data_IF_407430945609
#
_entry.id   IF_407430945609
#
_cell.length_a   1.000
_cell.length_b   1.000
_cell.length_c   1.000
_cell.angle_alpha   90.00
_cell.angle_beta   90.00
_cell.angle_gamma   90.00
#
_symmetry.space_group_name_H-M   'P 1'
#
loop_
_entity.id
_entity.type
_entity.pdbx_description
1 polymer ?
#
# COMPACT_ATOMS: atom_id res chain seq x y z
N UNK A 1 11.24 16.79 -0.99
CA UNK A 1 10.48 16.25 -0.75
C UNK A 1 10.19 15.10 -1.62
N UNK A 2 9.21 14.20 -1.02
CA UNK A 2 8.81 13.39 -2.55
C UNK A 2 7.66 13.92 -3.44
N UNK A 3 7.39 14.82 -3.10
CA UNK A 3 6.05 15.53 -3.93
C UNK A 3 6.77 16.08 -5.19
N UNK A 4 8.12 16.59 -4.85
CA UNK A 4 8.94 16.86 -6.20
C UNK A 4 9.44 16.09 -6.61
N UNK A 5 9.75 14.88 -6.38
CA UNK A 5 10.44 13.53 -6.85
C UNK A 5 9.05 12.78 -7.68
N UNK A 6 7.88 13.17 -7.33
CA UNK A 6 6.33 12.64 -7.93
C UNK A 6 6.50 13.38 -9.08
N UNK A 7 6.38 14.94 -8.81
CA UNK A 7 6.49 15.66 -10.15
C UNK A 7 7.43 15.21 -11.46
N UNK A 8 8.58 15.37 -10.80
CA UNK A 8 9.36 15.02 -11.80
C UNK A 8 9.20 13.22 -12.25
N UNK A 9 8.93 12.36 -11.78
CA UNK A 9 8.83 10.83 -12.48
C UNK A 9 7.77 11.44 -13.37
N UNK A 10 6.41 12.09 -12.83
CA UNK A 10 5.46 12.33 -13.73
C UNK A 10 5.77 13.13 -14.95
N UNK A 11 6.38 13.68 -14.74
CA UNK A 11 7.15 14.24 -16.24
C UNK A 11 8.19 13.46 -17.36
N UNK A 12 8.48 12.79 -16.17
CA UNK A 12 9.54 11.97 -17.31
C UNK A 12 8.85 11.15 -18.21
N UNK A 13 7.61 10.23 -17.14
CA UNK A 13 6.70 9.11 -17.52
C UNK A 13 5.97 10.09 -18.79
N UNK A 14 5.26 11.47 -19.19
CA UNK A 14 4.81 11.69 -19.71
C UNK A 14 5.61 11.66 -21.14
N UNK A 15 7.11 12.33 -20.73
CA UNK A 15 7.97 12.26 -21.71
C UNK A 15 7.76 11.25 -23.02
N UNK A 16 7.82 9.80 -21.99
CA UNK A 16 7.96 8.92 -22.52
C UNK A 16 6.66 8.54 -23.83
N UNK A 17 5.59 8.65 -23.05
CA UNK A 17 4.68 8.79 -23.29
C UNK A 17 4.20 9.52 -24.41
N UNK A 18 4.84 10.82 -24.83
CA UNK A 18 4.75 11.51 -25.87
C UNK A 18 5.55 10.95 -27.18
N UNK A 19 5.70 9.79 -26.56
CA UNK A 19 6.66 8.94 -28.37
C UNK A 19 5.96 8.01 -28.74
N UNK A 20 5.44 7.45 -29.80
CA UNK A 20 5.07 6.51 -30.14
C UNK A 20 6.09 5.04 -30.64
N UNK A 21 5.53 4.70 -29.38
CA UNK A 21 6.28 3.08 -29.38
C UNK A 21 5.84 1.71 -29.42
N UNK A 22 5.96 0.99 -29.49
CA UNK A 22 5.76 -0.44 -29.06
C UNK A 22 5.12 -0.60 -27.21
N UNK A 23 4.63 -1.77 -26.80
CA UNK A 23 4.68 -1.74 -25.59
C UNK A 23 5.92 -2.36 -24.88
N UNK A 24 7.04 -2.96 -25.69
CA UNK A 24 8.30 -3.53 -25.51
C UNK A 24 9.11 -2.38 -25.28
N UNK A 25 9.62 -1.98 -26.02
CA UNK A 25 9.61 0.11 -26.11
C UNK A 25 9.82 1.08 -25.00
N UNK A 26 8.49 0.90 -25.09
CA UNK A 26 7.75 1.84 -23.92
C UNK A 26 8.38 1.47 -22.22
N UNK A 27 8.37 0.27 -22.19
CA UNK A 27 8.74 -0.41 -20.83
C UNK A 27 10.31 0.11 -20.70
N UNK A 28 11.11 -0.25 -21.69
CA UNK A 28 12.26 -0.18 -21.94
C UNK A 28 12.99 1.59 -21.46
N UNK A 29 12.43 2.55 -21.95
CA UNK A 29 12.13 3.81 -22.17
C UNK A 29 12.19 4.40 -21.00
N UNK A 30 10.91 4.11 -20.11
CA UNK A 30 10.12 4.20 -18.83
C UNK A 30 11.40 3.98 -17.74
N UNK A 31 12.20 2.78 -17.94
CA UNK A 31 13.33 2.47 -16.75
C UNK A 31 14.48 3.31 -16.90
N UNK A 32 15.12 3.87 -18.25
CA UNK A 32 15.78 4.20 -18.23
C UNK A 32 15.50 5.65 -18.07
N UNK A 33 14.58 6.54 -17.83
CA UNK A 33 14.15 7.92 -17.58
C UNK A 33 14.11 7.84 -16.30
N UNK A 34 13.61 6.55 -15.35
CA UNK A 34 13.26 6.26 -13.95
C UNK A 34 14.43 5.95 -13.57
N UNK A 35 15.77 5.44 -14.28
CA UNK A 35 17.45 4.93 -13.58
C UNK A 35 17.60 6.44 -13.29
N UNK A 36 17.56 7.81 -14.20
CA UNK A 36 18.30 8.34 -14.10
C UNK A 36 18.13 9.22 -12.69
N UNK A 37 16.78 9.29 -12.45
CA UNK A 37 15.95 9.56 -11.32
C UNK A 37 16.31 9.33 -10.32
N UNK A 38 16.72 7.94 -9.90
CA UNK A 38 17.09 7.22 -8.89
C UNK A 38 18.33 7.80 -8.82
N UNK A 39 19.40 7.51 -9.78
CA UNK A 39 20.54 8.01 -9.02
C UNK A 39 20.85 9.78 -8.71
N UNK A 40 19.70 10.49 -9.13
CA UNK A 40 19.71 12.24 -8.83
C UNK A 40 18.81 11.98 -7.20
N UNK A 41 17.99 10.72 -6.82
CA UNK A 41 17.43 11.06 -5.91
C UNK A 41 18.02 10.10 -4.45
N UNK A 42 19.17 9.09 -4.89
CA UNK A 42 19.79 8.27 -4.30
C UNK A 42 18.83 7.19 -3.62
N UNK A 43 17.88 6.66 -4.22
CA UNK A 43 16.78 5.70 -3.60
C UNK A 43 15.64 4.61 -4.42
N UNK A 44 15.56 4.24 -3.67
CA UNK A 44 14.32 3.08 -3.32
C UNK A 44 12.91 3.16 -3.64
N UNK A 45 13.00 4.72 -4.12
CA UNK A 45 11.38 5.27 -4.09
C UNK A 45 11.13 4.21 -5.39
N UNK A 46 11.69 3.58 -5.94
CA UNK A 46 11.46 3.16 -7.76
C UNK A 46 11.89 1.35 -7.22
N UNK A 47 11.96 0.96 -5.99
CA UNK A 47 13.41 -0.36 -5.95
C UNK A 47 12.35 -1.43 -6.00
N UNK A 48 11.58 -1.42 -6.78
CA UNK A 48 10.39 -2.62 -7.11
C UNK A 48 9.49 -2.16 -7.84
N UNK A 49 10.13 -1.21 -9.16
CA UNK A 49 8.98 -1.08 -10.52
C UNK A 49 7.55 -0.27 -9.84
N UNK A 50 7.57 0.09 -8.74
CA UNK A 50 6.31 0.60 -8.99
C UNK A 50 6.49 2.21 -9.25
N UNK A 51 5.57 2.79 -10.12
CA UNK A 51 5.06 3.98 -10.69
C UNK A 51 4.25 4.82 -9.50
N UNK A 52 4.75 5.91 -9.57
CA UNK A 52 4.24 7.00 -8.50
C UNK A 52 3.23 8.25 -9.40
N UNK A 53 2.30 8.51 -9.23
CA UNK A 53 1.53 9.10 -9.35
C UNK A 53 0.79 10.20 -9.03
N UNK A 54 0.76 11.23 -8.89
CA UNK A 54 -0.24 12.45 -7.87
C UNK A 54 -1.27 11.96 -8.40
N UNK A 55 -2.50 12.18 -7.52
CA UNK A 55 -3.77 11.42 -7.69
C UNK A 55 -4.11 13.02 -6.84
N UNK A 56 -5.44 13.36 -7.75
CA UNK A 56 -6.40 14.13 -7.98
C UNK A 56 -7.37 13.65 -6.95
N UNK A 57 -8.04 14.39 -5.62
CA UNK A 57 -8.80 13.99 -4.69
C UNK A 57 -9.97 13.75 -5.56
N UNK A 58 -10.60 14.25 -7.03
CA UNK A 58 -11.46 13.92 -7.78
C UNK A 58 -11.55 12.38 -8.74
N UNK A 59 -10.18 11.21 -8.66
CA UNK A 59 -10.16 10.73 -9.06
C UNK A 59 -10.12 9.83 -7.96
N UNK A 60 -10.55 9.68 -6.63
CA UNK A 60 -10.20 8.47 -5.71
C UNK A 60 -11.47 8.56 -5.43
N UNK A 61 -12.13 7.27 -5.53
CA UNK A 61 -13.49 6.65 -5.18
C UNK A 61 -13.68 6.71 -3.96
N UNK A 62 -14.88 6.86 -3.71
CA UNK A 62 -15.80 7.04 -2.34
C UNK A 62 -16.30 5.37 -1.91
N UNK A 63 -14.97 4.81 -1.17
CA UNK A 63 -14.82 3.53 -0.90
C UNK A 63 -16.58 2.90 -0.28
N UNK A 64 -17.18 3.79 0.60
CA UNK A 64 -18.69 3.53 0.95
C UNK A 64 -20.09 3.35 0.08
N UNK A 65 -19.24 3.76 -1.39
CA UNK A 65 -20.44 3.97 -2.66
C UNK A 65 -20.44 2.53 -3.12
N UNK A 66 -18.79 2.10 -2.93
CA UNK A 66 -18.47 1.27 -4.48
C UNK A 66 -19.10 -0.41 -3.83
N UNK A 67 -19.79 -0.73 -4.96
CA UNK A 67 -20.50 -2.23 -5.07
C UNK A 67 -19.56 -3.28 -4.54
N UNK A 68 -20.56 -4.39 -4.04
CA UNK A 68 -19.45 -5.70 -3.90
C UNK A 68 -18.60 -6.08 -4.71
N UNK A 69 -19.41 -6.35 -6.19
CA UNK A 69 -18.62 -6.53 -7.95
C UNK A 69 -17.50 -5.29 -8.06
N UNK A 70 -17.18 -3.52 -7.60
CA UNK A 70 -16.52 -3.25 -7.85
C UNK A 70 -15.44 -3.03 -6.55
N UNK A 71 -15.50 -3.52 -5.58
CA UNK A 71 -14.81 -4.06 -4.33
C UNK A 71 -14.19 -5.42 -5.37
N UNK A 72 -14.46 -6.39 -5.35
CA UNK A 72 -14.30 -7.72 -5.91
C UNK A 72 -13.48 -7.33 -7.13
N UNK A 73 -13.71 -6.74 -7.83
CA UNK A 73 -13.40 -7.01 -10.23
C UNK A 73 -12.57 -6.12 -10.12
N UNK A 74 -13.05 -4.52 -9.42
CA UNK A 74 -12.63 -3.35 -10.03
C UNK A 74 -13.27 -2.23 -10.35
N UNK A 75 -13.21 -1.33 -10.64
CA UNK A 75 -14.17 0.04 -11.17
C UNK A 75 -13.98 0.38 -12.21
N UNK A 76 -15.11 0.48 -13.00
CA UNK A 76 -14.75 0.90 -14.63
C UNK A 76 -14.12 2.34 -14.64
N UNK A 77 -12.84 2.48 -15.53
CA UNK A 77 -12.19 3.66 -15.88
C UNK A 77 -12.73 5.27 -16.17
N UNK A 78 -14.24 4.94 -16.33
CA UNK A 78 -15.22 6.08 -16.52
C UNK A 78 -15.79 6.40 -15.22
N UNK A 79 -15.37 6.13 -14.20
CA UNK A 79 -15.67 6.38 -12.71
C UNK A 79 -14.01 6.87 -11.81
N UNK A 80 -14.21 7.76 -10.80
CA UNK A 80 -13.02 7.65 -9.69
C UNK A 80 -12.95 6.18 -9.49
N UNK A 81 -11.26 5.45 -10.11
CA UNK A 81 -10.80 4.01 -9.29
C UNK A 81 -9.61 3.84 -8.68
N UNK A 82 -9.15 5.18 -8.55
CA UNK A 82 -8.06 4.99 -7.00
C UNK A 82 -8.80 4.88 -5.98
N UNK A 83 -8.20 4.09 -4.96
CA UNK A 83 -8.63 3.70 -3.55
C UNK A 83 -7.68 3.68 -2.98
N UNK A 84 -7.95 3.98 -1.46
CA UNK A 84 -7.00 4.08 -0.31
C UNK A 84 -5.99 2.95 -0.07
N UNK A 85 -5.10 3.30 0.38
CA UNK A 85 -3.78 1.60 -0.03
C UNK A 85 -3.10 2.23 1.49
N UNK A 86 -2.82 1.26 2.59
CA UNK A 86 -2.13 0.89 2.99
C UNK A 86 -0.74 0.11 2.93
N UNK A 87 0.38 0.84 2.73
CA UNK A 87 1.59 0.60 2.50
C UNK A 87 2.74 0.04 3.53
N UNK A 88 1.78 0.15 4.52
CA UNK A 88 2.79 -0.07 6.24
C UNK A 88 2.95 1.84 6.18
N UNK A 89 3.47 1.43 7.97
CA UNK A 89 4.56 2.68 7.91
C UNK A 89 5.84 2.49 8.58
N UNK A 90 7.05 2.64 7.78
CA UNK A 90 8.31 2.53 8.37
C UNK A 90 8.52 2.95 9.89
N UNK A 91 8.41 4.26 9.96
CA UNK A 91 8.40 5.11 11.07
C UNK A 91 8.20 4.60 12.17
N UNK A 92 6.78 4.39 12.05
CA UNK A 92 6.44 3.36 13.21
C UNK A 92 4.90 4.35 14.03
N UNK A 93 4.28 5.34 13.45
CA UNK A 93 3.39 6.11 13.93
C UNK A 93 1.97 4.81 14.74
N UNK A 94 1.64 5.57 16.08
CA UNK A 94 0.96 4.64 16.37
C UNK A 94 -0.26 5.74 16.88
N UNK A 95 -1.79 4.80 17.19
CA UNK A 95 -2.86 5.38 16.89
C UNK A 95 -3.71 5.56 15.77
N UNK A 96 -2.91 6.50 15.37
CA UNK A 96 -3.49 6.83 13.66
C UNK A 96 -2.05 7.19 12.62
N UNK A 97 -2.57 6.96 11.19
CA UNK A 97 -1.27 7.39 10.04
C UNK A 97 -2.53 7.59 8.88
N UNK A 98 -2.29 8.82 8.73
CA UNK A 98 -3.41 9.02 7.42
C UNK A 98 -2.80 8.20 6.35
N UNK A 99 -3.38 7.54 5.37
CA UNK A 99 -3.16 6.81 4.55
C UNK A 99 -3.02 7.70 2.96
N UNK A 100 -1.53 8.31 2.83
CA UNK A 100 -1.34 9.05 1.95
C UNK A 100 -1.17 8.48 0.49
N UNK A 101 -1.38 7.21 0.64
CA UNK A 101 -0.99 6.31 -0.76
C UNK A 101 -2.78 5.93 -1.47
N UNK A 102 -2.76 5.69 -2.52
CA UNK A 102 -3.76 5.24 -3.63
C UNK A 102 -3.54 4.39 -4.34
N UNK A 103 -4.56 3.30 -4.83
CA UNK A 103 -3.96 2.17 -5.94
C UNK A 103 -5.14 2.41 -7.18
N UNK A 104 -4.74 2.04 -8.12
CA UNK A 104 -5.65 2.02 -9.12
C UNK A 104 -6.04 0.74 -9.14
N UNK A 105 -7.31 0.61 -8.69
CA UNK A 105 -8.77 -0.29 -8.84
C UNK A 105 -9.43 -0.67 -9.78
N UNK A 106 -9.09 -0.79 -11.04
CA UNK A 106 -9.36 -0.39 -11.97
C UNK A 106 -9.75 -2.26 -12.57
N UNK A 107 -11.13 -2.59 -13.36
CA UNK A 107 -10.90 -4.02 -13.67
C UNK A 107 -10.02 -4.05 -14.46
N UNK A 108 -8.93 -3.97 -14.55
CA UNK A 108 -7.96 -4.39 -15.94
C UNK A 108 -7.01 -4.03 -14.36
N UNK A 109 -6.57 -4.01 -13.86
CA UNK A 109 -5.33 -3.98 -12.76
C UNK A 109 -5.92 -4.68 -11.38
N UNK A 110 -7.27 -5.41 -11.34
CA UNK A 110 -7.77 -5.79 -10.24
C UNK A 110 -7.40 -7.52 -11.12
N UNK A 111 -8.03 -7.51 -12.51
CA UNK A 111 -7.44 -8.70 -13.13
C UNK A 111 -5.90 -8.86 -13.18
N UNK A 112 -5.20 -8.23 -13.89
CA UNK A 112 -3.64 -8.18 -13.55
C UNK A 112 -3.36 -8.30 -12.36
N UNK A 113 -3.55 -8.11 -11.16
CA UNK A 113 -3.33 -8.44 -9.47
C UNK A 113 -3.40 -10.03 -9.53
N UNK A 114 -4.66 -10.35 -9.69
CA UNK A 114 -5.29 -11.50 -9.54
C UNK A 114 -4.50 -12.92 -10.27
N UNK A 115 -4.26 -12.15 -11.44
CA UNK A 115 -3.64 -13.09 -12.16
C UNK A 115 -2.24 -13.40 -11.71
N UNK A 116 -1.34 -12.25 -11.88
CA UNK A 116 0.18 -12.41 -11.56
C UNK A 116 0.24 -12.82 -10.47
N UNK A 117 -0.51 -12.88 -8.75
CA UNK A 117 -0.22 -12.63 -8.16
C UNK A 117 0.44 -14.60 -7.54
N UNK A 118 1.22 -13.88 -6.64
CA UNK A 118 2.97 -14.70 -6.69
C UNK A 118 3.69 -15.46 -7.47
N UNK A 119 3.46 -15.16 -8.82
CA UNK A 119 4.48 -15.43 -9.71
C UNK A 119 5.73 -14.75 -9.48
N UNK A 120 6.67 -15.18 -10.01
CA UNK A 120 8.12 -15.10 -10.00
C UNK A 120 8.30 -13.57 -10.75
N UNK A 121 9.00 -12.86 -10.53
CA UNK A 121 9.45 -11.70 -11.16
C UNK A 121 9.71 -10.29 -10.82
N UNK A 122 10.59 -9.47 -11.39
CA UNK A 122 10.21 -8.15 -11.06
C UNK A 122 9.05 -7.53 -10.89
N UNK A 123 8.23 -6.47 -10.08
CA UNK A 123 6.96 -6.08 -10.00
C UNK A 123 5.74 -6.85 -10.40
N UNK A 124 5.88 -8.05 -9.89
CA UNK A 124 4.80 -8.77 -9.76
C UNK A 124 4.57 -8.88 -8.16
N UNK A 125 2.72 -8.63 -8.57
CA UNK A 125 1.97 -8.25 -7.18
C UNK A 125 2.13 -9.59 -6.32
N UNK A 126 2.04 -9.71 -4.77
CA UNK A 126 0.99 -10.17 -3.77
C UNK A 126 -0.10 -10.47 -3.54
N UNK A 127 -0.98 -10.65 -4.12
CA UNK A 127 -2.61 -10.27 -3.03
C UNK A 127 -2.61 -11.50 -1.88
N UNK A 128 -2.55 -10.82 -1.06
CA UNK A 128 -3.37 -11.91 0.32
C UNK A 128 -4.64 -11.52 1.07
N UNK A 129 -5.16 -12.68 1.30
CA UNK A 129 -6.79 -12.09 2.08
C UNK A 129 -7.15 -11.17 1.26
N UNK A 130 -7.90 -10.82 0.09
CA UNK A 130 -8.48 -10.01 -0.51
C UNK A 130 -10.31 -10.01 0.14
N UNK A 131 -10.54 -11.03 1.16
CA UNK A 131 -11.60 -10.87 1.73
C UNK A 131 -11.76 -9.96 2.68
N UNK A 132 -10.71 -9.27 2.87
CA UNK A 132 -10.86 -8.19 4.32
C UNK A 132 -9.87 -6.95 3.76
N UNK A 133 -10.19 -6.59 2.24
CA UNK A 133 -9.75 -5.16 1.60
C UNK A 133 -11.14 -4.63 2.01
N UNK A 134 -10.78 -3.17 2.02
CA UNK A 134 -11.95 -2.64 2.58
C UNK A 134 -12.46 -2.64 3.80
N UNK A 135 -11.84 -3.62 4.76
CA UNK A 135 -12.35 -3.49 5.85
C UNK A 135 -11.85 -2.43 7.20
N UNK A 136 -12.82 -1.53 8.04
CA UNK A 136 -12.16 -1.39 9.03
C UNK A 136 -11.35 -2.82 10.04
N UNK A 137 -10.58 -2.01 10.99
CA UNK A 137 -9.96 -2.65 11.76
C UNK A 137 -8.32 -2.00 12.35
N UNK A 138 -7.68 -2.62 13.11
CA UNK A 138 -6.37 -2.22 13.66
C UNK A 138 -5.20 -3.02 12.78
N UNK A 139 -4.45 -2.20 12.65
CA UNK A 139 -2.89 -2.59 11.60
C UNK A 139 -1.36 -1.90 12.51
N UNK A 140 -0.46 -3.32 11.78
CA UNK A 140 1.24 -2.37 12.62
C UNK A 140 1.55 -3.12 11.49
N UNK A 141 2.71 -2.22 11.09
CA UNK A 141 3.65 -2.85 9.87
C UNK A 141 4.63 -3.93 10.50
N UNK A 142 5.42 -4.81 9.53
CA UNK A 142 5.77 -6.10 10.06
C UNK A 142 7.26 -5.55 10.45
N UNK A 143 7.41 -4.29 10.49
CA UNK A 143 8.94 -4.37 10.97
C UNK A 143 8.47 -3.45 12.06
N UNK A 144 9.33 -3.56 13.65
CA UNK A 144 9.35 -2.87 14.77
C UNK A 144 10.71 -3.13 15.33
N UNK A 145 11.35 -1.67 15.48
CA UNK A 145 12.81 -1.57 15.80
C UNK A 145 12.72 -1.53 17.79
N UNK A 146 11.62 -1.20 18.37
CA UNK A 146 11.76 -1.01 19.99
C UNK A 146 10.21 -1.05 20.40
N UNK A 147 9.28 -1.08 19.72
CA UNK A 147 8.02 -1.21 20.35
C UNK A 147 6.58 -1.61 19.49
N UNK A 148 6.10 -2.80 19.61
CA UNK A 148 4.56 -2.91 18.43
C UNK A 148 3.62 -1.67 18.56
N UNK A 149 3.44 -0.88 17.19
CA UNK A 149 3.02 0.31 16.84
C UNK A 149 1.66 0.00 16.25
N UNK A 150 0.51 -0.10 16.70
CA UNK A 150 -0.64 -0.49 16.29
C UNK A 150 -1.87 0.89 16.54
N UNK A 151 -2.37 1.09 15.10
CA UNK A 151 -3.14 2.36 14.75
C UNK A 151 -4.45 1.88 14.53
N UNK A 152 -5.16 2.24 14.36
CA UNK A 152 -6.28 2.47 13.61
C UNK A 152 -6.21 2.10 12.17
N UNK A 153 -6.98 1.37 11.27
CA UNK A 153 -7.13 0.84 9.89
C UNK A 153 -8.37 1.21 9.21
N UNK A 154 -8.47 2.61 8.17
CA UNK A 154 -9.38 2.50 7.54
C UNK A 154 -9.53 1.70 6.66
N UNK A 155 -10.90 1.85 6.13
CA UNK A 155 -11.48 1.17 4.42
C UNK A 155 -10.42 1.12 3.35
N UNK A 156 -9.21 0.37 3.59
CA UNK A 156 -8.39 0.00 2.66
C UNK A 156 -7.70 -0.87 1.91
N UNK A 157 -7.05 -0.95 0.99
CA UNK A 157 -6.34 -2.57 0.38
C UNK A 157 -5.14 -1.98 1.20
N UNK A 158 -4.51 -3.67 1.37
CA UNK A 158 -3.78 -3.59 2.83
C UNK A 158 -2.26 -4.22 1.95
N UNK A 159 -1.26 -3.92 2.46
CA UNK A 159 0.07 -4.56 1.53
C UNK A 159 0.67 -5.22 2.21
N UNK A 160 1.36 -6.42 1.52
CA UNK A 160 2.32 -7.68 2.56
C UNK A 160 2.90 -6.91 4.09
N UNK A 161 3.29 -5.93 3.51
CA UNK A 161 3.88 -5.02 4.95
C UNK A 161 2.89 -4.71 5.80
N UNK A 162 1.60 -4.58 5.49
CA UNK A 162 0.98 -4.00 6.52
C UNK A 162 0.08 -4.99 7.97
N UNK A 163 0.73 -5.56 8.65
CA UNK A 163 -0.30 -6.43 9.19
C UNK A 163 -2.01 -6.06 9.83
N UNK A 164 -2.93 -6.69 9.74
CA UNK A 164 -4.13 -6.08 10.53
C UNK A 164 -5.04 -7.55 10.91
N UNK A 165 -5.65 -6.91 12.05
CA UNK A 165 -6.83 -7.23 12.77
C UNK A 165 -7.93 -6.76 12.22
N UNK A 166 -8.95 -7.77 12.55
CA UNK A 166 -10.50 -7.50 12.01
C UNK A 166 -11.84 -8.26 13.10
N UNK A 167 -12.45 -7.60 12.94
CA UNK A 167 -13.34 -8.17 13.89
C UNK A 167 -13.19 -8.06 15.64
N UNK A 168 -12.24 -7.29 16.13
CA UNK A 168 -12.22 -7.16 17.41
C UNK A 168 -12.92 -6.57 18.57
N UNK A 169 -13.93 -5.48 17.84
CA UNK A 169 -14.90 -4.80 18.31
C UNK A 169 -15.81 -5.13 18.74
N UNK A 170 -16.29 -6.80 18.10
CA UNK A 170 -17.28 -8.06 18.58
C UNK A 170 -16.93 -8.31 19.77
N UNK A 171 -15.38 -8.11 20.56
CA UNK A 171 -15.11 -8.83 21.89
C UNK A 171 -14.48 -7.45 22.84
N UNK A 172 -13.96 -7.00 22.49
CA UNK A 172 -13.56 -5.45 23.32
C UNK A 172 -13.84 -4.09 22.78
N UNK A 173 -13.61 -3.11 23.09
CA UNK A 173 -13.51 -1.77 22.36
C UNK A 173 -12.36 -1.62 21.67
N UNK A 174 -12.49 -1.12 20.47
CA UNK A 174 -11.14 -0.88 19.72
C UNK A 174 -9.99 -0.14 20.39
N UNK A 175 -10.74 0.65 21.53
CA UNK A 175 -9.82 1.70 21.67
C UNK A 175 -9.10 1.08 23.03
N UNK A 176 -9.56 0.08 23.86
CA UNK A 176 -9.19 -0.81 25.13
C UNK A 176 -7.71 -2.08 23.70
N UNK A 177 -8.23 -2.12 23.01
CA UNK A 177 -7.18 -3.45 22.50
C UNK A 177 -6.00 -2.67 21.92
N UNK A 178 -6.34 -1.31 20.83
CA UNK A 178 -5.05 -0.57 20.45
C UNK A 178 -4.08 0.35 21.50
N UNK A 179 -5.08 0.20 22.29
CA UNK A 179 -4.26 0.77 24.09
C UNK A 179 -3.01 -0.29 24.29
N UNK A 180 -4.02 -1.42 24.36
CA UNK A 180 -3.13 -2.65 25.15
C UNK A 180 -2.22 -3.32 23.92
N UNK A 181 -2.39 -3.18 23.09
CA UNK A 181 -0.87 -3.50 21.74
C UNK A 181 -0.29 -2.14 21.63
N UNK A 182 -0.09 -0.93 22.41
CA UNK A 182 0.80 -0.31 22.23
C UNK A 182 1.13 0.10 23.52
N UNK A 183 0.79 -1.15 24.34
CA UNK A 183 1.53 -0.58 25.82
C UNK A 183 2.88 -1.28 25.95
N UNK A 184 3.72 -0.74 26.81
CA UNK A 184 5.22 -1.28 26.91
C UNK A 184 5.08 -3.07 27.73
N UNK A 185 4.39 -3.12 28.08
CA UNK A 185 3.91 -4.48 29.07
C UNK A 185 4.05 -5.61 27.45
N UNK A 186 3.24 -5.00 26.79
CA UNK A 186 3.09 -6.26 24.94
C UNK A 186 4.31 -6.21 24.31
N UNK A 187 4.58 -5.12 24.23
CA UNK A 187 5.85 -4.79 23.34
C UNK A 187 6.76 -5.75 24.13
N UNK A 188 7.35 -5.66 25.52
CA UNK A 188 8.29 -6.27 26.20
C UNK A 188 7.59 -7.95 26.02
N UNK A 189 6.34 -8.26 26.44
CA UNK A 189 6.03 -9.71 26.34
C UNK A 189 6.30 -10.34 24.78
N UNK A 190 5.73 -9.74 23.61
CA UNK A 190 6.42 -9.76 22.35
C UNK A 190 7.38 -10.34 21.97
N UNK A 191 8.60 -8.90 22.24
CA UNK A 191 9.68 -9.14 22.20
C UNK A 191 10.57 -10.61 22.99
N UNK A 192 10.20 -10.48 23.80
CA UNK A 192 10.95 -12.14 24.59
C UNK A 192 10.18 -12.97 24.64
N UNK A 193 8.35 -13.55 24.09
CA UNK A 193 8.32 -14.78 23.90
C UNK A 193 7.62 -15.07 23.05
N UNK A 194 7.35 -14.36 22.07
CA UNK A 194 6.76 -14.38 21.16
C UNK A 194 7.72 -14.51 19.62
N UNK A 195 8.07 -13.17 19.40
CA UNK A 195 9.41 -12.80 18.14
C UNK A 195 10.37 -11.97 18.98
N UNK A 196 11.58 -12.28 18.96
CA UNK A 196 13.17 -11.45 19.46
C UNK A 196 13.27 -10.95 18.30
N UNK A 197 12.90 -10.70 16.78
CA UNK A 197 13.36 -10.48 15.95
C UNK A 197 12.81 -9.09 15.33
N UNK A 198 13.15 -8.58 14.73
CA UNK A 198 13.08 -7.13 14.60
C UNK A 198 11.50 -6.85 13.21
N UNK A 199 11.29 -7.80 12.88
CA UNK A 199 9.85 -8.45 12.12
C UNK A 199 8.51 -9.48 12.71
N UNK A 200 7.84 -8.57 12.70
CA UNK A 200 6.42 -9.20 13.77
C UNK A 200 5.58 -9.73 12.82
N UNK A 201 5.64 -11.19 12.55
CA UNK A 201 4.98 -11.79 11.45
C UNK A 201 4.44 -12.68 12.74
N UNK A 202 2.48 -12.34 12.89
CA UNK A 202 1.72 -13.22 13.24
C UNK A 202 0.91 -14.11 12.22
#
# INVERSE_FOLDING_TARGET
TDDAMIIEVNKALAKVDSIELDNDAKIIAYRQELDSLKEQYGRDIFGQGYLYKIVDDCEIADVDSLTNDEKENGIETTKPYYVPYDKGDKDGNRWYLETPFAIAWSKENVRFLKTNSGKKGEGMPVVRNPQFYFREGLCWSDINTMFLKCRKKEKSIHDVKSMSIFGVSNLLSEDYIITMINSTLISHYVDNFVNNTQTFQI
#
